data_IF_611032827843
#
_entry.id   IF_611032827843
#
_cell.length_a   1.000
_cell.length_b   1.000
_cell.length_c   1.000
_cell.angle_alpha   90.00
_cell.angle_beta   90.00
_cell.angle_gamma   90.00
#
_symmetry.space_group_name_H-M   'P 1'
#
loop_
_entity.id
_entity.type
_entity.pdbx_description
1 polymer ?
#
# COMPACT_ATOMS: atom_id res chain seq x y z
N UNK A 1 9.43 7.49 -22.74
CA UNK A 1 9.24 8.55 -22.56
C UNK A 1 8.20 8.96 -21.97
N UNK A 2 7.31 9.99 -22.49
CA UNK A 2 5.86 10.65 -21.69
C UNK A 2 5.40 9.56 -20.60
N UNK A 3 4.95 8.13 -21.23
CA UNK A 3 4.29 7.31 -20.17
C UNK A 3 5.44 6.96 -18.84
N UNK A 4 6.73 6.59 -18.99
CA UNK A 4 8.04 6.11 -18.41
C UNK A 4 7.98 7.15 -17.15
N UNK A 5 7.88 8.97 -17.63
CA UNK A 5 7.81 9.93 -16.55
C UNK A 5 6.88 10.08 -15.67
N UNK A 6 5.40 9.40 -16.53
CA UNK A 6 4.21 9.76 -15.97
C UNK A 6 4.55 8.21 -14.50
N UNK A 7 4.76 7.39 -15.05
CA UNK A 7 4.71 5.86 -14.12
C UNK A 7 6.29 6.52 -13.04
N UNK A 8 7.43 6.75 -13.66
CA UNK A 8 8.15 7.14 -12.41
C UNK A 8 7.65 8.40 -11.12
N UNK A 9 6.97 9.22 -11.97
CA UNK A 9 6.58 10.30 -11.20
C UNK A 9 5.45 10.18 -9.74
N UNK A 10 4.42 9.22 -10.54
CA UNK A 10 3.58 8.18 -9.89
C UNK A 10 4.18 7.69 -8.44
N UNK A 11 5.12 6.95 -9.20
CA UNK A 11 5.30 5.96 -8.06
C UNK A 11 6.59 6.84 -6.75
N UNK A 12 7.15 7.83 -7.39
CA UNK A 12 7.53 8.90 -6.23
C UNK A 12 7.06 9.45 -5.46
N UNK A 13 5.89 9.74 -5.91
CA UNK A 13 4.51 10.63 -5.17
C UNK A 13 3.83 9.27 -4.30
N UNK A 14 3.79 8.43 -4.66
CA UNK A 14 3.31 6.96 -3.70
C UNK A 14 4.51 6.99 -2.35
N UNK A 15 5.55 6.62 -2.76
CA UNK A 15 6.41 6.41 -1.99
C UNK A 15 6.12 7.66 -0.84
N UNK A 16 6.57 9.15 -1.05
CA UNK A 16 6.13 9.72 -0.13
C UNK A 16 4.97 9.80 0.46
N UNK A 17 3.88 9.30 0.48
CA UNK A 17 2.56 9.02 0.65
C UNK A 17 2.52 7.88 1.52
N UNK A 18 2.93 6.56 1.72
CA UNK A 18 3.29 5.86 1.90
C UNK A 18 4.05 5.88 2.89
N UNK A 19 5.22 6.44 2.69
CA UNK A 19 6.22 6.56 4.07
C UNK A 19 5.38 7.40 5.18
N UNK A 20 4.89 8.61 4.94
CA UNK A 20 3.44 9.42 5.73
C UNK A 20 2.38 8.68 6.53
N UNK A 21 2.10 7.67 5.52
CA UNK A 21 0.45 7.18 6.22
C UNK A 21 1.48 5.90 6.64
N UNK A 22 2.72 5.46 6.65
CA UNK A 22 3.05 4.10 7.32
C UNK A 22 3.59 4.54 9.06
N UNK A 23 4.42 5.95 8.76
CA UNK A 23 4.66 6.55 9.90
C UNK A 23 3.69 7.29 10.82
N UNK A 24 2.35 7.57 10.19
CA UNK A 24 1.26 7.71 10.93
C UNK A 24 0.40 6.57 11.61
N UNK A 25 0.69 5.27 10.86
CA UNK A 25 0.09 4.04 11.51
C UNK A 25 0.92 3.96 12.64
N UNK A 26 2.05 3.76 12.60
CA UNK A 26 3.09 3.22 13.69
C UNK A 26 3.05 3.92 14.72
N UNK A 27 2.71 5.74 14.75
CA UNK A 27 2.78 6.02 15.98
C UNK A 27 1.52 5.54 17.58
N UNK A 28 2.41 5.62 18.50
CA UNK A 28 1.05 5.10 19.63
C UNK A 28 -0.09 5.69 19.74
N UNK A 29 -0.31 7.08 19.57
CA UNK A 29 -1.13 7.86 19.51
C UNK A 29 -2.23 7.64 18.12
N UNK A 30 -1.97 7.34 17.59
CA UNK A 30 -2.80 7.04 16.19
C UNK A 30 -3.89 6.10 16.68
N UNK A 31 -3.64 5.09 17.75
CA UNK A 31 -4.16 3.68 18.13
C UNK A 31 -5.09 4.60 18.96
N UNK A 32 -4.70 5.28 19.79
CA UNK A 32 -5.57 6.03 20.69
C UNK A 32 -6.87 7.31 20.17
N UNK A 33 -6.17 8.00 19.13
CA UNK A 33 -6.90 9.14 18.35
C UNK A 33 -7.56 8.13 17.85
N UNK A 34 -7.86 7.25 17.00
CA UNK A 34 -8.60 6.76 16.13
C UNK A 34 -9.92 5.78 17.34
N UNK A 35 -9.23 4.92 18.47
CA UNK A 35 -10.17 4.77 19.44
C UNK A 35 -10.98 6.03 20.04
N UNK A 36 -10.58 7.02 20.31
CA UNK A 36 -11.20 8.39 20.26
C UNK A 36 -12.16 8.80 19.66
N UNK A 37 -11.72 8.67 18.24
CA UNK A 37 -12.43 9.21 17.45
C UNK A 37 -13.82 8.27 16.94
N UNK A 38 -13.35 7.11 17.08
CA UNK A 38 -14.59 6.31 17.07
C UNK A 38 -15.72 6.30 18.25
N UNK A 39 -15.28 6.41 19.43
CA UNK A 39 -15.60 6.39 20.31
C UNK A 39 -16.55 7.84 20.36
N UNK A 40 -15.98 8.65 20.17
CA UNK A 40 -16.50 10.00 20.24
C UNK A 40 -17.63 10.42 19.16
N UNK A 41 -17.37 9.91 17.95
CA UNK A 41 -18.42 9.66 16.23
C UNK A 41 -19.34 8.73 17.10
N UNK A 42 -19.15 7.79 17.50
CA UNK A 42 -20.19 7.12 18.02
C UNK A 42 -21.38 7.70 18.94
N UNK A 43 -20.44 8.50 19.89
CA UNK A 43 -21.38 8.97 20.91
C UNK A 43 -22.46 10.63 19.91
N UNK A 44 -21.65 11.41 19.02
CA UNK A 44 -21.97 12.02 18.42
C UNK A 44 -22.60 11.74 17.01
N UNK A 45 -22.64 10.58 16.57
CA UNK A 45 -23.81 10.27 15.44
C UNK A 45 -24.88 10.34 15.73
N UNK A 46 -25.71 10.29 17.25
CA UNK A 46 -27.08 10.58 18.06
C UNK A 46 -27.03 11.70 17.11
N UNK A 47 -26.51 12.53 16.53
CA UNK A 47 -26.40 13.93 16.36
C UNK A 47 -26.64 14.11 14.79
N UNK A 48 -27.40 14.46 14.07
CA UNK A 48 -27.52 14.12 13.10
C UNK A 48 -27.23 14.55 11.88
N UNK A 49 -25.85 14.82 11.95
CA UNK A 49 -24.95 15.51 10.66
C UNK A 49 -23.79 14.43 10.56
N UNK A 50 -23.42 13.62 11.25
CA UNK A 50 -22.15 12.69 11.47
C UNK A 50 -22.31 11.63 10.59
N UNK A 51 -23.45 11.07 10.33
CA UNK A 51 -23.84 10.01 9.95
C UNK A 51 -23.90 9.50 8.21
N UNK A 52 -24.26 10.98 8.01
CA UNK A 52 -23.54 11.15 6.35
C UNK A 52 -22.18 10.92 5.95
N UNK A 53 -21.67 12.10 6.47
CA UNK A 53 -20.07 12.02 6.76
C UNK A 53 -19.41 10.60 6.80
N UNK A 54 -19.75 9.77 8.00
CA UNK A 54 -19.16 8.63 7.47
C UNK A 54 -19.87 7.61 6.66
N UNK A 55 -21.18 7.76 6.18
CA UNK A 55 -21.48 6.92 4.98
C UNK A 55 -20.79 7.56 3.82
N UNK A 56 -20.87 8.85 3.33
CA UNK A 56 -20.26 9.02 2.57
C UNK A 56 -18.54 8.23 2.52
N UNK A 57 -18.30 8.66 3.61
CA UNK A 57 -16.67 8.07 3.96
C UNK A 57 -16.33 7.16 3.75
N UNK A 58 -17.03 6.40 4.13
CA UNK A 58 -17.02 4.50 3.52
C UNK A 58 -17.48 4.01 2.29
N UNK A 59 -18.28 4.62 1.72
CA UNK A 59 -19.00 4.61 0.42
C UNK A 59 -17.05 4.74 -0.52
N UNK A 60 -17.02 6.41 -0.40
CA UNK A 60 -15.61 6.74 -0.80
C UNK A 60 -14.75 5.63 -0.76
N UNK A 61 -14.36 5.26 0.17
CA UNK A 61 -13.16 3.98 0.48
C UNK A 61 -13.75 2.65 -0.21
N UNK A 62 -14.62 2.33 -0.32
CA UNK A 62 -14.97 1.10 -0.55
C UNK A 62 -15.51 1.47 -1.96
N UNK A 63 -15.88 2.36 -2.96
CA UNK A 63 -15.75 3.00 -4.24
C UNK A 63 -13.87 2.42 -4.92
N UNK A 64 -13.30 3.47 -4.10
CA UNK A 64 -11.76 3.10 -4.08
C UNK A 64 -10.98 1.80 -4.38
N UNK A 65 -11.28 1.10 -3.24
CA UNK A 65 -10.73 -0.45 -3.69
C UNK A 65 -11.39 -1.02 -4.82
N UNK A 66 -12.83 -1.22 -5.14
CA UNK A 66 -13.63 -1.54 -5.61
C UNK A 66 -12.97 -1.30 -7.00
N UNK A 67 -13.11 0.01 -7.53
CA UNK A 67 -12.43 0.61 -8.64
C UNK A 67 -11.01 -0.02 -9.25
N UNK A 68 -10.03 0.56 -8.16
CA UNK A 68 -8.90 -0.38 -8.71
C UNK A 68 -8.74 -1.55 -8.43
N UNK A 69 -9.29 -2.30 -7.96
CA UNK A 69 -9.35 -4.19 -8.42
C UNK A 69 -9.87 -4.21 -9.31
N UNK A 70 -10.84 -3.53 -9.91
CA UNK A 70 -11.78 -3.85 -11.17
C UNK A 70 -10.62 -3.19 -12.50
N UNK A 71 -9.94 -2.42 -12.50
CA UNK A 71 -8.95 -1.76 -13.54
C UNK A 71 -7.89 -2.48 -13.20
N UNK A 72 -7.30 -3.51 -12.44
CA UNK A 72 -6.06 -4.24 -11.97
C UNK A 72 -6.71 -5.77 -13.16
N UNK A 73 -7.75 -5.95 -12.65
CA UNK A 73 -8.28 -7.04 -13.21
C UNK A 73 -8.82 -7.11 -14.40
N UNK A 74 -8.90 -5.95 -15.41
CA UNK A 74 -8.99 -5.45 -16.82
C UNK A 74 -7.88 -5.34 -17.30
N UNK A 75 -6.83 -5.14 -16.85
CA UNK A 75 -5.66 -5.25 -17.69
C UNK A 75 -4.53 -6.44 -17.58
N UNK A 76 -4.95 -7.19 -16.36
CA UNK A 76 -4.56 -8.49 -16.34
C UNK A 76 -5.27 -9.65 -17.43
N UNK A 77 -6.56 -9.10 -17.54
CA UNK A 77 -7.73 -9.61 -18.64
C UNK A 77 -6.94 -9.95 -19.50
N UNK A 78 -6.60 -8.46 -20.50
CA UNK A 78 -5.80 -8.01 -21.54
C UNK A 78 -4.60 -8.50 -21.53
N UNK A 79 -3.71 -8.53 -20.66
CA UNK A 79 -2.37 -9.14 -20.66
C UNK A 79 -2.01 -10.70 -21.44
N UNK A 80 -3.06 -11.26 -20.47
CA UNK A 80 -2.95 -12.16 -20.32
C UNK A 80 -3.13 -13.36 -21.64
N UNK A 81 -4.23 -12.49 -22.42
CA UNK A 81 -4.79 -13.41 -23.91
C UNK A 81 -5.72 -14.78 -23.39
N UNK A 82 -6.33 -14.74 -24.34
CA UNK A 82 -7.35 -15.99 -24.32
C UNK A 82 -6.62 -17.48 -23.46
N UNK A 83 -5.34 -17.52 -23.59
CA UNK A 83 -5.36 -19.04 -22.77
C UNK A 83 -4.56 -18.95 -21.24
N UNK A 84 -4.81 -17.36 -20.86
CA UNK A 84 -4.16 -17.52 -19.24
C UNK A 84 -5.67 -16.65 -18.91
N UNK A 85 -7.19 -16.64 -19.46
CA UNK A 85 -8.00 -16.29 -18.68
C UNK A 85 -8.57 -17.20 -17.97
N UNK A 86 -8.86 -18.17 -18.60
CA UNK A 86 -9.18 -19.81 -17.20
C UNK A 86 -8.09 -19.38 -15.62
N UNK A 87 -6.93 -19.17 -16.33
CA UNK A 87 -5.98 -18.88 -15.13
C UNK A 87 -6.85 -17.82 -14.28
N UNK A 88 -6.76 -16.30 -14.32
CA UNK A 88 -7.25 -15.03 -14.11
C UNK A 88 -8.77 -15.51 -13.43
N UNK A 89 -10.15 -16.05 -13.99
CA UNK A 89 -10.88 -16.61 -13.68
C UNK A 89 -10.64 -17.29 -12.23
N UNK A 90 -10.06 -18.69 -12.28
CA UNK A 90 -9.19 -19.29 -11.31
C UNK A 90 -9.25 -18.97 -10.32
N UNK A 91 -7.71 -18.09 -10.48
CA UNK A 91 -7.04 -16.73 -9.35
C UNK A 91 -8.19 -15.91 -8.53
N UNK A 92 -9.06 -15.69 -9.64
CA UNK A 92 -10.03 -14.79 -8.97
C UNK A 92 -11.22 -15.33 -7.85
N UNK A 93 -11.55 -16.47 -8.23
CA UNK A 93 -12.23 -17.47 -7.58
C UNK A 93 -11.53 -17.81 -6.35
N UNK A 94 -10.56 -18.15 -6.46
CA UNK A 94 -9.60 -18.90 -4.88
C UNK A 94 -9.35 -17.63 -4.28
N UNK A 95 -8.95 -15.97 -4.83
CA UNK A 95 -8.88 -15.53 -4.11
C UNK A 95 -10.02 -14.90 -3.08
N UNK A 96 -11.51 -14.80 -3.81
CA UNK A 96 -12.87 -14.93 -2.89
C UNK A 96 -13.42 -15.78 -1.76
N UNK A 97 -12.87 -16.78 -2.10
CA UNK A 97 -12.92 -18.16 -1.32
C UNK A 97 -11.87 -17.64 -0.05
N UNK A 98 -10.64 -17.58 -0.01
CA UNK A 98 -9.57 -17.44 0.64
C UNK A 98 -10.04 -15.93 1.59
N UNK A 99 -10.31 -14.87 0.85
CA UNK A 99 -10.89 -13.32 1.49
C UNK A 99 -12.24 -13.98 2.33
N UNK A 100 -13.02 -14.46 2.26
CA UNK A 100 -14.38 -15.58 2.79
C UNK A 100 -13.54 -16.20 3.97
N UNK A 101 -12.95 -16.98 4.06
CA UNK A 101 -12.22 -18.05 5.31
C UNK A 101 -12.09 -16.60 6.16
N UNK A 102 -10.99 -15.95 5.40
CA UNK A 102 -10.19 -14.68 6.20
C UNK A 102 -11.11 -13.64 7.21
N UNK A 103 -12.21 -13.41 6.27
CA UNK A 103 -13.48 -12.47 7.23
C UNK A 103 -14.14 -13.36 7.71
N UNK A 104 -14.67 -14.25 7.92
CA UNK A 104 -15.17 -15.11 8.67
C UNK A 104 -14.69 -15.58 9.96
N UNK A 105 -13.19 -15.62 9.85
CA UNK A 105 -11.87 -16.02 10.82
C UNK A 105 -12.09 -14.75 11.77
N UNK A 106 -12.02 -13.47 10.96
CA UNK A 106 -11.57 -12.12 11.75
C UNK A 106 -13.34 -11.80 12.64
N UNK A 107 -14.18 -12.42 11.98
CA UNK A 107 -15.89 -12.15 12.78
C UNK A 107 -15.95 -13.08 13.69
N UNK A 108 -15.60 -14.27 13.60
CA UNK A 108 -15.41 -14.95 14.63
C UNK A 108 -14.56 -14.91 16.12
N UNK A 109 -13.29 -14.56 15.80
CA UNK A 109 -12.38 -14.26 16.27
C UNK A 109 -11.91 -12.31 16.74
N UNK A 110 -12.80 -11.64 16.36
CA UNK A 110 -13.51 -10.40 16.58
C UNK A 110 -13.21 -9.94 18.33
N UNK A 111 -12.98 -10.01 18.79
CA UNK A 111 -13.26 -10.24 20.28
C UNK A 111 -12.21 -9.73 21.02
N UNK A 112 -10.62 -9.77 20.41
CA UNK A 112 -9.75 -9.11 21.25
C UNK A 112 -8.81 -8.68 19.72
N UNK A 113 -9.01 -8.11 19.07
CA UNK A 113 -7.77 -7.66 18.08
C UNK A 113 -6.88 -6.77 18.56
N UNK A 114 -5.43 -6.77 18.96
CA UNK A 114 -5.09 -6.26 19.15
C UNK A 114 -4.60 -4.79 18.07
N UNK A 115 -5.03 -3.63 18.42
CA UNK A 115 -4.88 -2.67 17.50
C UNK A 115 -3.82 -2.32 17.54
N UNK A 116 -3.01 -2.45 18.40
CA UNK A 116 -1.52 -2.30 18.43
C UNK A 116 -0.84 -3.07 17.33
N UNK A 117 -0.89 -4.46 17.27
CA UNK A 117 -0.37 -5.23 16.87
C UNK A 117 -0.45 -4.88 14.81
N UNK A 118 -2.39 -4.62 14.83
CA UNK A 118 -2.96 -4.63 13.30
C UNK A 118 -2.03 -3.27 12.98
N UNK A 119 -2.00 -2.01 13.62
CA UNK A 119 -1.43 -0.80 13.19
C UNK A 119 0.14 -0.60 12.97
N UNK A 120 0.74 -1.80 13.93
CA UNK A 120 1.68 -1.65 13.50
C UNK A 120 2.69 -2.31 12.39
N UNK A 121 1.53 -3.60 12.23
CA UNK A 121 2.03 -4.77 11.09
C UNK A 121 1.53 -4.11 9.74
N UNK A 122 0.51 -3.16 9.71
CA UNK A 122 0.00 -2.60 8.44
C UNK A 122 0.89 -1.55 8.53
N UNK A 123 1.18 -0.83 9.23
CA UNK A 123 2.44 0.69 9.07
C UNK A 123 3.82 0.02 8.31
N UNK A 124 4.44 -1.31 9.03
CA UNK A 124 5.64 -2.08 8.37
C UNK A 124 4.86 -2.25 6.64
N UNK A 125 4.14 -2.54 6.13
CA UNK A 125 3.44 -3.37 4.84
C UNK A 125 3.79 -1.85 4.20
N UNK A 126 3.39 -1.06 4.62
CA UNK A 126 3.56 0.44 3.95
C UNK A 126 4.59 0.77 3.93
N UNK A 127 5.53 0.83 4.81
CA UNK A 127 6.87 1.31 4.52
C UNK A 127 8.01 0.36 3.88
N UNK A 128 7.41 -1.26 3.33
CA UNK A 128 7.76 -1.89 2.60
C UNK A 128 7.64 -1.64 0.98
N UNK A 129 6.47 -1.29 0.97
CA UNK A 129 5.65 -0.93 -0.18
C UNK A 129 6.40 0.39 -0.84
N UNK A 130 6.58 1.54 -0.17
CA UNK A 130 7.60 2.58 -0.19
C UNK A 130 8.61 2.60 -0.34
N UNK A 131 9.67 1.56 -0.07
CA UNK A 131 10.75 1.31 -0.66
C UNK A 131 10.57 0.55 -1.97
N UNK A 132 9.44 -0.35 -2.70
CA UNK A 132 9.52 -1.09 -3.71
C UNK A 132 9.21 0.13 -4.85
N UNK A 133 8.36 0.67 -4.36
CA UNK A 133 7.87 1.93 -5.30
C UNK A 133 8.93 3.22 -5.36
N UNK A 134 9.60 3.07 -4.29
CA UNK A 134 11.01 4.36 -4.52
C UNK A 134 12.00 3.47 -5.55
N UNK A 135 12.15 2.39 -5.84
CA UNK A 135 12.89 1.57 -6.58
C UNK A 135 12.84 1.59 -7.86
N UNK A 136 11.57 1.24 -8.25
CA UNK A 136 10.70 1.11 -9.33
C UNK A 136 10.52 3.02 -10.06
N UNK A 137 10.46 3.76 -9.49
CA UNK A 137 10.28 5.24 -9.61
C UNK A 137 11.63 5.53 -10.25
N UNK A 138 12.72 5.36 -9.50
CA UNK A 138 13.73 5.68 -9.96
C UNK A 138 14.64 4.87 -11.07
N UNK A 139 13.85 3.92 -11.33
CA UNK A 139 14.11 2.97 -12.49
C UNK A 139 13.57 3.52 -13.78
N UNK A 140 11.81 3.87 -13.59
CA UNK A 140 11.20 4.25 -14.48
C UNK A 140 11.75 5.44 -15.04
N UNK A 141 12.21 6.47 -14.28
CA UNK A 141 12.88 7.62 -14.48
C UNK A 141 14.31 7.89 -15.22
N UNK A 142 15.01 6.67 -14.94
CA UNK A 142 16.42 6.24 -15.82
C UNK A 142 15.45 5.98 -17.09
N UNK A 143 14.91 5.04 -17.46
CA UNK A 143 14.25 4.41 -18.33
C UNK A 143 14.33 5.54 -19.39
N UNK A 144 13.03 7.06 -19.11
CA UNK A 144 12.38 8.04 -19.13
C UNK A 144 13.94 9.02 -20.05
N UNK A 145 15.18 8.58 -19.52
CA UNK A 145 16.12 9.25 -19.93
C UNK A 145 16.35 10.80 -18.81
N UNK A 146 15.53 10.58 -17.50
CA UNK A 146 15.30 12.02 -16.78
C UNK A 146 16.32 12.30 -16.04
N UNK A 147 16.94 10.45 -15.29
CA UNK A 147 18.32 10.78 -14.58
C UNK A 147 19.06 9.66 -15.05
N UNK A 148 20.01 10.30 -14.53
CA UNK A 148 21.89 9.25 -14.81
C UNK A 148 21.49 7.75 -14.51
N UNK A 149 21.63 6.45 -15.18
CA UNK A 149 21.82 5.38 -14.39
C UNK A 149 23.18 5.22 -14.81
N UNK A 150 23.99 4.62 -13.15
CA UNK A 150 24.88 4.29 -12.98
C UNK A 150 24.77 2.63 -12.57
N UNK A 151 25.20 1.61 -13.67
CA UNK A 151 24.65 0.88 -13.48
C UNK A 151 25.74 0.28 -11.91
N UNK A 152 25.41 -0.90 -11.42
CA UNK A 152 26.42 -1.98 -10.50
C UNK A 152 26.43 -3.41 -10.99
N UNK A 153 27.19 -3.88 -10.69
CA UNK A 153 26.91 -4.97 -10.43
C UNK A 153 26.46 -5.71 -8.97
N UNK A 154 25.55 -6.10 -9.07
CA UNK A 154 24.27 -5.89 -8.15
C UNK A 154 22.98 -7.10 -8.95
N UNK A 155 22.36 -7.71 -7.45
CA UNK A 155 21.15 -8.67 -7.87
C UNK A 155 19.95 -7.84 -8.71
N UNK A 156 18.98 -8.40 -9.64
CA UNK A 156 18.52 -7.73 -9.92
C UNK A 156 16.66 -7.99 -9.30
N UNK A 157 15.71 -7.92 -8.85
CA UNK A 157 14.93 -8.41 -7.98
C UNK A 157 13.68 -6.99 -8.49
N UNK A 158 12.62 -7.97 -9.45
CA UNK A 158 11.70 -6.97 -9.88
C UNK A 158 10.52 -6.69 -9.23
N UNK A 159 10.35 -7.48 -8.47
CA UNK A 159 9.09 -7.67 -7.46
C UNK A 159 9.21 -6.86 -6.32
N UNK A 160 10.94 -6.67 -5.53
CA UNK A 160 11.08 -5.57 -4.74
C UNK A 160 11.59 -4.53 -5.39
N UNK A 161 11.39 -4.04 -6.76
CA UNK A 161 12.26 -2.83 -7.20
C UNK A 161 13.84 -2.77 -6.70
N UNK A 162 14.25 -3.57 -6.67
CA UNK A 162 15.55 -3.63 -6.91
C UNK A 162 15.87 -3.95 -8.56
N UNK A 163 16.72 -2.85 -8.48
CA UNK A 163 17.44 -2.60 -10.18
C UNK A 163 18.74 -2.38 -9.76
N UNK A 164 19.98 -2.79 -10.50
CA UNK A 164 21.37 -2.81 -10.49
C UNK A 164 21.96 -1.43 -10.79
N UNK A 165 21.23 -0.63 -10.31
CA UNK A 165 21.90 0.99 -10.21
C UNK A 165 22.29 2.02 -8.96
N UNK A 166 23.10 2.60 -8.72
CA UNK A 166 23.73 3.49 -7.33
C UNK A 166 22.40 4.11 -6.70
N UNK A 167 21.77 4.66 -7.44
CA UNK A 167 20.77 5.92 -7.58
C UNK A 167 19.67 4.89 -6.78
N UNK A 168 19.03 4.33 -7.60
CA UNK A 168 18.01 3.57 -6.63
C UNK A 168 18.21 2.54 -5.30
N UNK A 169 19.49 1.84 -5.45
CA UNK A 169 19.77 1.45 -4.24
C UNK A 169 20.14 1.96 -3.12
N UNK A 170 20.78 3.46 -3.30
CA UNK A 170 21.18 4.09 -2.51
C UNK A 170 19.78 5.24 -1.99
N UNK A 171 18.61 5.02 -2.46
CA UNK A 171 17.55 5.67 -2.52
C UNK A 171 16.98 4.82 -0.91
N UNK A 172 16.47 3.75 -1.78
CA UNK A 172 16.14 2.06 -1.23
C UNK A 172 16.86 2.12 0.31
N UNK A 173 18.30 1.92 0.40
CA UNK A 173 19.12 1.68 1.43
C UNK A 173 18.54 3.09 2.50
N UNK A 174 18.73 4.08 2.29
CA UNK A 174 18.05 5.45 2.98
C UNK A 174 17.16 5.40 3.50
N UNK A 175 15.96 5.28 2.58
CA UNK A 175 14.48 4.77 3.33
C UNK A 175 14.49 3.42 4.23
N UNK A 176 15.16 2.20 4.15
CA UNK A 176 15.45 1.69 4.97
C UNK A 176 15.57 1.91 6.35
N UNK A 177 16.86 2.51 6.41
CA UNK A 177 17.14 3.68 7.59
C UNK A 177 16.80 4.00 7.99
N UNK A 178 15.85 5.11 7.88
CA UNK A 178 15.22 5.81 8.04
C UNK A 178 13.56 4.71 8.63
N UNK A 179 13.13 4.06 8.09
CA UNK A 179 11.89 2.78 8.47
C UNK A 179 13.04 2.34 9.57
N UNK A 180 13.71 1.98 10.31
CA UNK A 180 13.91 1.53 11.03
C UNK A 180 14.51 2.36 12.11
N UNK A 181 15.32 3.44 12.12
CA UNK A 181 15.35 4.29 13.21
C UNK A 181 14.07 4.72 13.63
N UNK A 182 12.85 5.10 12.48
CA UNK A 182 11.78 5.61 13.02
C UNK A 182 10.96 4.08 14.29
N UNK A 183 11.27 2.97 13.70
CA UNK A 183 10.61 2.10 14.58
C UNK A 183 11.48 1.77 15.59
N UNK A 184 12.70 1.79 15.87
CA UNK A 184 13.52 1.67 17.07
C UNK A 184 13.03 2.25 18.03
N UNK A 185 12.99 3.71 17.65
CA UNK A 185 13.39 4.92 18.65
C UNK A 185 11.95 5.55 19.09
N UNK A 186 10.55 4.47 18.92
CA UNK A 186 9.25 4.28 19.42
C UNK A 186 8.81 3.21 20.18
N UNK A 187 9.07 1.85 19.67
CA UNK A 187 9.06 0.90 20.74
C UNK A 187 9.51 1.01 21.86
#
# INVERSE_FOLDING_TARGET
ASREITEGVAAIVATIVLLYVGFWMHDKTSVIKWKKFIDGNMQKALTSGTLWTLAGLSFIAVYREAFETILFYQALWVQTGESGQHMVLSGFLSAIALLAIVAWLIMRYSVRLPLRQFFSVTGGLMFILAIIFAGKGIAALQEAGVLVSNPVNFFRVDLLGIYPNLQGLVVQLALILIAVFLWTKKT
#
